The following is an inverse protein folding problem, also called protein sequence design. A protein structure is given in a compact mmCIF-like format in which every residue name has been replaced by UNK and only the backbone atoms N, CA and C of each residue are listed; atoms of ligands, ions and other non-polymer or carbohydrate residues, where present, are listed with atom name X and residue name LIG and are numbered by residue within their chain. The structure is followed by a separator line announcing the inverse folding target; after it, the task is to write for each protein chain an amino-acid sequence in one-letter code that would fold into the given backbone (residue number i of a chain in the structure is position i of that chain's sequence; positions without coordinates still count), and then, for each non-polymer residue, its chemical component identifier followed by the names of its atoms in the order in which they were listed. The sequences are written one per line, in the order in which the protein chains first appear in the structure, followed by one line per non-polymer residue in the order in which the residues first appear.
data_IF_955116184168
#
_entry.id   IF_955116184168
#
_cell.length_a   1.000
_cell.length_b   1.000
_cell.length_c   1.000
_cell.angle_alpha   90.00
_cell.angle_beta   90.00
_cell.angle_gamma   90.00
#
_symmetry.space_group_name_H-M   'P 1'
#
loop_
_entity.id
_entity.type
_entity.pdbx_description
1 polymer ?
#
# COMPACT_ATOMS: atom_id res chain seq x y z
N UNK A 1 0.82 26.20 -0.61
CA UNK A 1 0.90 25.30 0.26
C UNK A 1 0.77 23.99 -0.24
N UNK A 2 1.63 23.08 0.20
CA UNK A 2 2.01 21.31 0.04
C UNK A 2 1.21 20.70 0.72
N UNK A 3 -0.06 20.22 0.75
CA UNK A 3 -0.76 19.85 1.77
C UNK A 3 -0.11 18.18 1.92
N UNK A 4 -0.10 17.69 3.10
CA UNK A 4 0.64 16.23 3.52
C UNK A 4 -0.55 15.67 3.13
N UNK A 5 0.10 14.21 2.30
CA UNK A 5 -1.10 12.95 1.89
C UNK A 5 -1.15 12.00 2.24
N UNK A 6 -2.10 11.45 2.63
CA UNK A 6 -2.74 9.78 3.05
C UNK A 6 -2.45 9.03 2.28
N UNK A 7 -1.34 7.85 1.86
CA UNK A 7 -1.12 7.32 1.04
C UNK A 7 -1.52 5.53 1.48
N UNK A 8 -1.98 5.19 0.55
CA UNK A 8 -2.66 3.56 0.61
C UNK A 8 -1.81 3.11 -0.75
N UNK A 9 -1.11 1.56 0.22
CA UNK A 9 0.46 1.27 -0.56
C UNK A 9 -0.57 -0.31 -0.88
N UNK A 10 -0.35 -0.87 -1.78
CA UNK A 10 -0.59 -2.41 -2.22
C UNK A 10 0.38 -3.01 -2.41
N UNK A 11 1.11 -4.28 -1.18
CA UNK A 11 2.83 -4.46 -1.34
C UNK A 11 2.74 -5.91 -1.35
N UNK A 12 3.66 -6.29 -1.86
CA UNK A 12 4.11 -7.61 -2.15
C UNK A 12 5.72 -7.44 -2.24
N UNK A 13 6.11 -8.07 -1.06
CA UNK A 13 7.39 -8.90 -1.24
C UNK A 13 8.27 -9.11 -2.81
N UNK A 14 9.45 -8.48 -3.78
CA UNK A 14 9.21 -8.33 -4.65
C UNK A 14 10.78 -7.66 -4.67
N UNK A 15 10.78 -6.95 -5.84
CA UNK A 15 11.47 -5.85 -6.17
C UNK A 15 11.97 -4.65 -5.36
N UNK A 16 11.93 -5.37 -3.75
CA UNK A 16 12.82 -4.65 -2.62
C UNK A 16 11.94 -3.15 -2.49
N UNK A 17 11.87 -3.25 -0.73
CA UNK A 17 11.46 -2.35 0.17
C UNK A 17 11.95 -1.36 -0.78
N UNK A 18 13.26 -0.88 -1.43
CA UNK A 18 13.73 0.20 -2.03
C UNK A 18 12.69 0.90 -2.89
N UNK A 19 11.91 0.30 -4.05
CA UNK A 19 10.94 0.74 -4.48
C UNK A 19 9.96 1.43 -3.83
N UNK A 20 9.47 1.32 -3.21
CA UNK A 20 8.32 1.63 -1.77
C UNK A 20 9.23 2.54 -1.18
N UNK A 21 10.53 2.78 -0.56
CA UNK A 21 11.18 4.14 -0.32
C UNK A 21 11.30 5.72 -0.99
N UNK A 22 11.80 4.69 -2.41
CA UNK A 22 11.96 6.05 -3.27
C UNK A 22 10.09 6.19 -3.82
N UNK A 23 9.32 5.72 -4.02
CA UNK A 23 8.17 6.34 -4.14
C UNK A 23 7.67 7.00 -2.83
N UNK A 24 7.83 6.70 -1.57
CA UNK A 24 7.65 7.42 -0.48
C UNK A 24 8.14 8.26 -0.37
N UNK A 25 9.51 8.76 -0.86
CA UNK A 25 10.35 10.33 -0.62
C UNK A 25 9.88 11.14 -1.55
N UNK A 26 9.20 10.49 -2.47
CA UNK A 26 8.32 11.76 -3.74
C UNK A 26 7.34 12.70 -3.38
N UNK A 27 6.72 12.00 -1.89
CA UNK A 27 5.54 12.68 -1.54
C UNK A 27 5.64 12.71 -0.14
N UNK A 28 4.93 14.27 0.16
CA UNK A 28 5.53 14.89 1.57
C UNK A 28 3.95 14.00 2.12
N UNK A 29 4.12 12.99 3.11
CA UNK A 29 3.61 12.13 3.58
C UNK A 29 2.95 12.33 5.02
N UNK A 30 1.70 12.36 4.88
CA UNK A 30 1.47 12.69 6.55
C UNK A 30 0.91 11.45 7.27
N UNK A 31 0.33 9.67 6.51
CA UNK A 31 0.03 9.08 7.03
C UNK A 31 0.11 7.84 6.04
N UNK A 32 0.61 6.69 5.89
CA UNK A 32 0.99 5.88 4.95
C UNK A 32 0.33 4.13 5.61
N UNK A 33 -0.24 3.93 4.59
CA UNK A 33 -0.85 2.28 4.96
C UNK A 33 -0.47 1.26 4.10
N UNK A 34 -0.15 0.66 4.87
CA UNK A 34 0.59 -0.56 3.52
C UNK A 34 -0.50 -2.23 3.83
N UNK A 35 -1.22 -2.29 3.01
CA UNK A 35 -1.60 -4.23 2.67
C UNK A 35 -0.84 -4.66 2.19
N UNK A 36 -1.03 -5.50 2.59
CA UNK A 36 0.00 -7.25 2.68
C UNK A 36 -0.53 -8.31 2.42
N UNK A 37 -0.65 -9.27 1.79
CA UNK A 37 -0.96 -10.59 2.08
C UNK A 37 -0.72 -10.93 3.02
N UNK A 38 -1.08 -12.09 4.11
CA UNK A 38 -0.98 -12.54 5.06
C UNK A 38 0.65 -13.63 4.87
N UNK A 39 0.54 -14.37 3.59
CA UNK A 39 1.47 -15.06 3.42
C UNK A 39 3.10 -14.12 3.43
N UNK A 40 2.97 -13.14 3.31
CA UNK A 40 3.96 -12.57 2.58
C UNK A 40 4.36 -11.11 4.21
N UNK A 41 3.55 -11.51 5.20
CA UNK A 41 3.43 -10.67 6.68
C UNK A 41 4.72 -10.82 7.31
N UNK A 42 5.65 -12.36 7.34
CA UNK A 42 6.53 -12.65 8.04
C UNK A 42 8.06 -11.73 7.20
N UNK A 43 7.41 -11.62 5.70
CA UNK A 43 8.81 -10.75 4.81
C UNK A 43 9.35 -9.10 5.15
N UNK A 44 7.57 -9.11 4.80
CA UNK A 44 7.47 -7.75 4.82
C UNK A 44 7.43 -6.90 6.29
N UNK A 45 7.71 -7.61 7.52
CA UNK A 45 7.86 -6.97 8.67
C UNK A 45 9.09 -7.24 8.79
N UNK A 46 10.08 -7.94 8.08
CA UNK A 46 11.78 -7.90 8.52
C UNK A 46 12.25 -6.88 7.52
N UNK A 47 11.60 -6.71 6.48
CA UNK A 47 12.53 -5.33 5.71
C UNK A 47 11.73 -4.21 6.54
N UNK A 48 10.53 -4.13 6.52
CA UNK A 48 9.72 -2.68 7.43
C UNK A 48 10.25 -2.76 8.23
N UNK A 49 10.46 -3.38 9.40
CA UNK A 49 11.32 -2.77 10.44
C UNK A 49 12.69 -2.27 10.64
N UNK A 50 13.21 -2.44 9.58
CA UNK A 50 14.73 -1.51 9.36
C UNK A 50 13.75 -0.19 9.31
N UNK A 51 12.91 0.40 8.81
CA UNK A 51 12.21 1.31 8.26
C UNK A 51 11.45 2.01 8.99
N UNK A 52 11.72 2.44 10.27
CA UNK A 52 10.90 3.32 11.43
C UNK A 52 10.63 4.54 10.76
N UNK A 53 9.40 4.50 10.32
CA UNK A 53 8.66 5.88 10.07
C UNK A 53 7.08 6.11 10.52
N UNK A 54 7.14 6.86 12.03
CA UNK A 54 6.11 6.88 12.95
C UNK A 54 4.59 7.09 12.27
N UNK A 55 4.62 7.16 10.90
CA UNK A 55 3.72 7.76 9.72
C UNK A 55 3.29 6.15 9.23
N UNK A 56 3.74 5.25 9.43
CA UNK A 56 3.63 3.81 8.65
C UNK A 56 2.78 3.06 9.06
N UNK A 57 1.60 2.27 8.83
CA UNK A 57 0.72 1.33 9.58
C UNK A 57 0.76 0.07 8.60
N UNK A 58 1.16 -1.02 8.85
CA UNK A 58 0.73 -1.76 8.09
C UNK A 58 -0.34 -3.06 8.32
N UNK A 59 -1.17 -3.47 7.23
CA UNK A 59 -2.42 -3.71 7.34
C UNK A 59 -2.06 -5.07 6.73
N UNK A 60 -2.34 -6.09 7.47
CA UNK A 60 -2.79 -7.40 6.80
C UNK A 60 -3.62 -7.68 6.68
N UNK A 61 -3.72 -8.36 5.30
CA UNK A 61 -5.23 -9.19 4.61
C UNK A 61 -4.91 -10.64 4.79
N UNK A 62 -5.79 -11.18 5.14
CA UNK A 62 -6.22 -12.85 5.57
C UNK A 62 -7.25 -13.11 5.25
N UNK A 63 -7.55 -14.16 4.55
CA UNK A 63 -8.68 -15.17 4.72
C UNK A 63 -9.12 -14.81 2.76
N UNK A 64 -10.54 -15.28 2.86
CA UNK A 64 -11.40 -15.40 1.26
C UNK A 64 -11.71 -14.00 1.62
N UNK A 65 -11.83 -13.28 2.47
CA UNK A 65 -12.16 -11.93 2.72
C UNK A 65 -11.29 -10.63 2.59
N UNK A 66 -10.22 -10.98 1.52
CA UNK A 66 -8.86 -9.92 1.30
C UNK A 66 -9.30 -8.76 0.98
N UNK A 67 -9.80 -8.88 -0.49
CA UNK A 67 -10.18 -8.02 -1.11
C UNK A 67 -11.10 -7.18 -0.23
N UNK A 68 -12.60 -7.31 0.15
CA UNK A 68 -13.33 -7.02 1.44
C UNK A 68 -13.31 -6.05 2.39
N UNK A 69 -11.65 -6.88 2.92
CA UNK A 69 -10.73 -5.88 3.69
C UNK A 69 -9.92 -4.44 3.13
N UNK A 70 -9.45 -4.64 1.88
CA UNK A 70 -8.73 -3.99 1.44
C UNK A 70 -9.91 -2.69 0.97
N UNK A 71 -11.07 -3.00 0.46
CA UNK A 71 -12.05 -2.19 0.29
C UNK A 71 -12.26 -1.48 1.85
N UNK A 72 -12.58 -1.82 2.43
CA UNK A 72 -12.67 -1.26 4.11
C UNK A 72 -11.75 -0.47 4.46
N UNK A 73 -10.69 -0.67 4.17
CA UNK A 73 -9.62 0.26 4.25
C UNK A 73 -9.11 1.34 3.55
N UNK A 74 -9.78 1.18 2.40
CA UNK A 74 -9.65 1.99 1.26
C UNK A 74 -10.79 3.05 1.85
N UNK A 75 -11.91 2.95 2.25
CA UNK A 75 -13.13 3.99 2.52
C UNK A 75 -12.33 4.48 4.21
N UNK A 76 -12.00 3.60 5.13
CA UNK A 76 -11.77 4.38 5.99
C UNK A 76 -10.48 5.01 6.46
N UNK A 77 -9.31 4.69 5.63
CA UNK A 77 -8.02 5.46 5.34
C UNK A 77 -8.28 6.73 4.74
N UNK A 78 -9.37 6.81 3.72
CA UNK A 78 -9.47 8.27 3.10
C UNK A 78 -8.29 8.09 2.10
N UNK A 79 -7.29 7.67 1.24
CA UNK A 79 -6.21 8.13 0.93
C UNK A 79 -6.36 8.92 -0.18
N UNK A 80 -5.57 9.90 -0.22
CA UNK A 80 -5.17 10.81 -1.12
C UNK A 80 -4.94 9.99 -2.69
N UNK A 81 -4.07 8.90 -2.52
CA UNK A 81 -3.37 8.49 -3.30
C UNK A 81 -3.38 7.01 -3.21
N UNK A 82 -3.18 5.66 -4.22
CA UNK A 82 -3.18 4.65 -4.11
C UNK A 82 -1.86 4.55 -4.91
N UNK A 83 -0.95 3.47 -4.54
CA UNK A 83 0.22 3.07 -5.09
C UNK A 83 0.07 1.87 -5.04
N UNK A 84 0.06 1.30 -6.30
CA UNK A 84 0.65 -0.42 -6.61
C UNK A 84 2.00 -0.95 -6.61
N UNK A 85 2.39 -1.55 -5.55
CA UNK A 85 3.67 -2.31 -5.33
C UNK A 85 3.73 -3.79 -5.61
N UNK A 86 2.24 -4.25 -5.39
CA UNK A 86 2.14 -5.55 -5.58
C UNK A 86 2.24 -6.33 -6.84
N UNK A 87 3.66 -7.03 -7.43
CA UNK A 87 3.59 -8.09 -8.52
C UNK A 87 3.36 -8.68 -8.18
N UNK A 88 2.29 -9.82 -7.75
CA UNK A 88 1.83 -10.94 -8.09
C UNK A 88 0.45 -10.53 -8.13
N UNK A 89 -0.22 -9.49 -7.99
CA UNK A 89 -1.88 -9.65 -8.33
C UNK A 89 -2.57 -10.29 -7.88
N UNK A 90 -1.98 -9.92 -6.30
CA UNK A 90 -3.07 -11.14 -5.01
C UNK A 90 -4.35 -10.30 -4.35
N UNK A 91 -4.62 -8.98 -5.28
CA UNK A 91 -5.78 -8.07 -5.11
C UNK A 91 -6.31 -7.58 -6.13
N UNK A 92 -7.00 -8.17 -6.79
CA UNK A 92 -7.08 -8.21 -8.60
C UNK A 92 -8.46 -7.26 -8.77
N UNK A 93 -9.15 -7.77 -7.69
CA UNK A 93 -10.52 -7.41 -8.31
C UNK A 93 -10.52 -5.98 -7.41
N UNK A 94 -10.00 -5.65 -5.82
CA UNK A 94 -9.54 -4.22 -5.79
C UNK A 94 -9.10 -3.60 -6.33
N UNK A 95 -8.30 -4.19 -6.80
CA UNK A 95 -7.48 -3.15 -8.08
C UNK A 95 -8.14 -2.83 -9.30
N UNK A 96 -8.80 -3.80 -10.17
CA UNK A 96 -9.70 -3.28 -11.09
C UNK A 96 -10.71 -2.06 -10.87
N UNK A 97 -10.96 -2.39 -9.10
CA UNK A 97 -12.48 -1.45 -8.79
C UNK A 97 -11.48 -0.28 -8.95
N UNK A 98 -10.22 0.36 -8.52
CA UNK A 98 -9.10 1.42 -8.28
C UNK A 98 -8.89 1.58 -9.19
N UNK A 99 -8.92 1.02 -10.64
CA UNK A 99 -8.76 1.69 -12.08
C UNK A 99 -9.86 2.12 -12.49
N UNK A 100 -11.18 2.13 -12.15
CA UNK A 100 -12.43 2.45 -13.02
C UNK A 100 -12.83 3.60 -11.80
N UNK A 101 -12.25 3.55 -10.80
CA UNK A 101 -12.80 5.14 -10.16
C UNK A 101 -11.99 6.12 -9.64
N UNK A 102 -12.51 7.19 -9.15
CA UNK A 102 -11.36 8.62 -9.49
C UNK A 102 -10.35 8.88 -8.38
N UNK A 103 -9.83 7.73 -8.28
CA UNK A 103 -9.05 7.76 -7.24
C UNK A 103 -7.73 7.82 -7.85
N UNK A 104 -6.51 8.35 -7.74
CA UNK A 104 -5.43 8.82 -8.23
C UNK A 104 -4.67 7.46 -8.19
N UNK A 105 -4.44 6.35 -8.68
CA UNK A 105 -3.72 5.50 -8.64
C UNK A 105 -1.91 5.57 -9.54
N UNK A 106 -1.14 5.28 -8.55
CA UNK A 106 0.52 5.15 -9.48
C UNK A 106 0.75 4.06 -9.34
N UNK A 107 1.47 3.20 -9.80
CA UNK A 107 2.59 2.01 -9.66
C UNK A 107 4.24 2.40 -9.18
N UNK A 108 3.99 1.02 -8.22
CA UNK A 108 5.64 2.02 -7.61
C UNK A 108 7.10 2.07 -8.89
N UNK A 109 7.80 2.75 -8.58
CA UNK A 109 8.92 2.77 -9.25
C UNK A 109 10.03 1.84 -9.32
N UNK A 110 10.45 0.71 -10.07
CA UNK A 110 11.03 -0.26 -10.19
C UNK A 110 12.45 0.15 -9.69
#
# INVERSE_FOLDING_TARGET
MSSSRKILIIYSPGKGIHSLLKTLERFRTEKVYVLIHEDDSKVVYRELRRISRNNLKILVLSGRDAEVKALKILVDSEPDIVIDCDQYNKLVVFKNLLKHSRLRLEQCIA
#
